data_IF_763306650589
#
_entry.id   IF_763306650589
#
_cell.length_a   1.000
_cell.length_b   1.000
_cell.length_c   1.000
_cell.angle_alpha   90.00
_cell.angle_beta   90.00
_cell.angle_gamma   90.00
#
_symmetry.space_group_name_H-M   'P 1'
#
loop_
_entity.id
_entity.type
_entity.pdbx_description
1 polymer ?
#
# COMPACT_ATOMS: atom_id res chain seq x y z
N UNK A 1 19.62 22.71 3.67
CA UNK A 1 20.02 21.73 3.71
C UNK A 1 20.71 20.69 4.83
N UNK A 2 21.38 19.48 4.83
CA UNK A 2 21.98 18.78 5.79
C UNK A 2 23.29 19.06 5.74
N UNK A 3 23.55 19.26 7.22
CA UNK A 3 25.30 20.47 7.08
C UNK A 3 26.38 19.25 6.66
N UNK A 4 25.78 17.51 6.99
CA UNK A 4 26.90 16.78 7.01
C UNK A 4 27.03 16.20 5.35
N UNK A 5 26.12 16.07 5.24
CA UNK A 5 25.84 15.40 3.37
C UNK A 5 25.18 16.37 2.39
N UNK A 6 24.78 17.69 2.91
CA UNK A 6 24.34 18.81 1.19
C UNK A 6 22.90 18.74 1.16
N UNK A 7 22.33 17.67 1.59
CA UNK A 7 21.12 17.02 0.95
C UNK A 7 19.79 17.84 1.96
N UNK A 8 19.01 18.13 1.70
CA UNK A 8 17.72 18.42 2.24
C UNK A 8 17.07 16.89 2.66
N UNK A 9 16.43 17.62 4.13
CA UNK A 9 15.91 16.00 4.39
C UNK A 9 14.56 16.01 3.64
N UNK A 10 14.53 14.93 3.77
CA UNK A 10 13.19 14.31 2.38
C UNK A 10 12.32 12.81 3.43
N UNK A 11 11.13 13.25 2.88
CA UNK A 11 10.22 11.89 3.36
C UNK A 11 10.60 10.73 2.83
N UNK A 12 9.96 9.60 3.21
CA UNK A 12 10.02 8.39 1.83
C UNK A 12 8.65 8.52 1.54
N UNK A 13 8.75 7.34 0.32
CA UNK A 13 7.66 7.65 -0.51
C UNK A 13 7.18 6.31 -0.93
N UNK A 14 5.95 6.16 -0.44
CA UNK A 14 5.01 4.75 -0.34
C UNK A 14 4.04 4.77 -1.48
N UNK A 15 3.54 3.97 -1.68
CA UNK A 15 2.25 3.57 -2.64
C UNK A 15 1.60 2.21 -2.19
N UNK A 16 0.61 2.20 -2.51
CA UNK A 16 -0.51 1.52 -2.06
C UNK A 16 -1.38 0.84 -3.29
N UNK A 17 -1.92 0.00 -3.26
CA UNK A 17 -2.71 -0.60 -4.52
C UNK A 17 -3.87 -1.20 -4.00
N UNK A 18 -5.54 -0.14 -3.87
CA UNK A 18 -6.18 -0.60 -3.80
C UNK A 18 -7.08 -1.49 -4.99
N UNK A 19 -7.25 -2.82 -4.95
CA UNK A 19 -7.99 -3.27 -5.89
C UNK A 19 -9.59 -4.06 -5.22
N UNK A 20 -10.48 -3.47 -6.37
CA UNK A 20 -11.99 -3.86 -5.21
C UNK A 20 -12.07 -4.60 -6.41
N UNK A 21 -12.73 -5.57 -6.38
CA UNK A 21 -14.04 -6.85 -7.27
C UNK A 21 -15.06 -7.02 -6.31
N UNK A 22 -15.55 -6.58 -7.16
CA UNK A 22 -17.48 -6.45 -6.66
C UNK A 22 -17.50 -5.59 -4.76
N UNK A 23 -17.86 -6.63 -3.81
CA UNK A 23 -17.86 -6.25 -2.29
C UNK A 23 -16.23 -6.81 -1.61
N UNK A 24 -15.21 -6.74 -2.50
CA UNK A 24 -14.59 -7.46 -2.01
C UNK A 24 -12.83 -6.74 -2.00
N UNK A 25 -11.85 -6.74 -0.98
CA UNK A 25 -11.15 -6.03 -1.52
C UNK A 25 -9.18 -6.86 -1.61
N UNK A 26 -8.69 -6.66 -2.19
CA UNK A 26 -7.60 -7.53 -2.24
C UNK A 26 -6.38 -6.76 -0.98
N UNK A 27 -6.09 -7.52 0.04
CA UNK A 27 -5.36 -7.37 1.15
C UNK A 27 -4.00 -8.29 1.29
N UNK A 28 -2.93 -8.26 1.71
CA UNK A 28 -2.05 -9.10 2.10
C UNK A 28 -1.78 -9.26 3.45
N UNK A 29 -1.44 -10.08 4.49
CA UNK A 29 -0.97 -10.00 5.62
C UNK A 29 0.43 -9.78 5.85
N UNK A 30 0.85 -9.25 6.87
CA UNK A 30 2.30 -8.76 6.57
C UNK A 30 3.23 -9.70 6.78
N UNK A 31 4.31 -9.45 6.71
CA UNK A 31 5.38 -11.18 7.11
C UNK A 31 6.22 -10.24 8.20
N UNK A 32 6.20 -9.02 7.97
CA UNK A 32 7.64 -8.53 8.50
C UNK A 32 7.33 -7.56 9.34
N UNK A 33 7.37 -6.80 10.90
CA UNK A 33 7.59 -5.71 11.48
C UNK A 33 7.61 -4.14 10.84
N UNK A 34 7.23 -3.24 10.72
CA UNK A 34 5.69 -2.80 11.53
C UNK A 34 4.75 -3.61 11.23
N UNK A 35 4.09 -4.06 12.16
CA UNK A 35 2.51 -4.21 12.06
C UNK A 35 2.53 -5.87 11.65
N UNK A 36 3.70 -6.36 11.75
CA UNK A 36 3.42 -7.92 11.38
C UNK A 36 2.79 -8.51 11.85
N UNK A 37 1.92 -9.63 10.86
CA UNK A 37 0.40 -10.54 11.46
C UNK A 37 -0.70 -9.97 11.20
N UNK A 38 -0.78 -8.03 10.54
CA UNK A 38 -1.79 -7.89 10.30
C UNK A 38 -2.23 -7.86 8.70
N UNK A 39 -3.60 -7.32 8.47
CA UNK A 39 -3.47 -7.39 7.17
C UNK A 39 -3.53 -6.02 6.99
N UNK A 40 -2.86 -5.56 5.47
CA UNK A 40 -2.33 -4.04 4.78
C UNK A 40 -3.45 -4.61 3.37
N UNK A 41 -3.20 -3.17 2.30
CA UNK A 41 -3.30 -3.26 1.51
C UNK A 41 -1.58 -3.96 0.87
N UNK A 42 -1.72 -4.37 -0.50
CA UNK A 42 -0.94 -4.11 -1.03
C UNK A 42 0.03 -2.99 -1.54
N UNK A 43 1.83 -3.16 -1.48
CA UNK A 43 2.13 -2.05 -1.23
C UNK A 43 3.64 -2.04 -0.98
N UNK A 44 4.27 -0.88 -0.94
CA UNK A 44 6.01 -0.82 -0.51
C UNK A 44 6.79 0.89 -1.15
N UNK A 45 7.81 0.73 -0.56
CA UNK A 45 8.99 1.97 -1.10
C UNK A 45 8.28 2.00 -2.62
N UNK A 46 8.87 3.42 -3.01
CA UNK A 46 9.07 3.59 -4.44
C UNK A 46 10.85 3.76 -4.62
N UNK A 47 11.24 3.31 -5.55
CA UNK A 47 12.92 3.17 -5.58
C UNK A 47 12.68 4.53 -6.40
N UNK A 48 13.93 4.88 -5.79
CA UNK A 48 14.68 6.30 -6.98
C UNK A 48 14.66 5.80 -8.01
N UNK A 49 14.17 7.01 -8.91
CA UNK A 49 13.80 7.10 -10.09
C UNK A 49 12.78 6.45 -10.67
N UNK A 50 12.00 5.44 -10.13
CA UNK A 50 10.69 4.92 -10.22
C UNK A 50 9.41 6.02 -10.39
N UNK A 51 8.74 5.81 -11.31
CA UNK A 51 7.51 6.27 -11.17
C UNK A 51 6.40 5.40 -9.87
N UNK A 52 5.69 6.34 -8.98
CA UNK A 52 5.00 5.90 -8.24
C UNK A 52 4.00 4.86 -8.97
N UNK A 53 3.02 5.15 -10.24
CA UNK A 53 2.51 4.51 -10.73
C UNK A 53 3.26 2.70 -11.13
N UNK A 54 3.96 3.27 -11.55
CA UNK A 54 5.12 2.01 -11.85
C UNK A 54 5.48 0.94 -10.77
N UNK A 55 5.61 1.75 -9.50
CA UNK A 55 5.91 1.11 -8.34
C UNK A 55 4.58 0.79 -7.90
N UNK A 56 3.78 0.67 -7.76
CA UNK A 56 2.19 0.24 -7.07
C UNK A 56 2.08 -1.09 -7.70
N UNK A 57 2.44 -0.85 -9.26
CA UNK A 57 1.93 -2.38 -10.06
C UNK A 57 3.21 -3.32 -9.84
N UNK A 58 4.26 -2.98 -9.48
CA UNK A 58 4.97 -3.89 -9.34
C UNK A 58 5.42 -4.33 -7.67
N UNK A 59 5.00 -3.29 -6.48
CA UNK A 59 4.63 -3.92 -5.53
C UNK A 59 3.26 -5.39 -5.69
N UNK A 60 2.22 -4.77 -6.76
CA UNK A 60 1.75 -5.64 -6.49
C UNK A 60 1.73 -6.65 -6.83
N UNK A 61 2.62 -7.02 -7.89
CA UNK A 61 3.25 -8.08 -8.93
C UNK A 61 4.15 -8.95 -7.58
N UNK A 62 4.77 -8.36 -6.88
CA UNK A 62 5.93 -8.72 -6.22
C UNK A 62 4.89 -9.23 -5.30
N UNK A 63 4.11 -9.02 -4.24
CA UNK A 63 3.28 -9.44 -2.97
C UNK A 63 2.29 -10.21 -3.51
N UNK A 64 1.30 -10.10 -4.74
CA UNK A 64 0.30 -10.92 -4.93
C UNK A 64 0.32 -11.73 -6.15
N UNK A 65 1.56 -11.76 -6.70
CA UNK A 65 1.59 -12.54 -8.01
C UNK A 65 0.73 -12.01 -9.72
N UNK A 66 0.19 -10.75 -9.16
CA UNK A 66 -1.09 -10.50 -10.48
C UNK A 66 -0.76 -9.39 -10.89
N UNK A 67 -1.09 -9.33 -12.30
CA UNK A 67 -1.01 -8.00 -13.12
C UNK A 67 -1.84 -7.16 -12.82
N UNK A 68 -1.75 -5.79 -12.79
CA UNK A 68 -2.58 -4.95 -12.87
C UNK A 68 -2.66 -3.57 -13.79
N UNK A 69 -3.66 -2.88 -13.58
CA UNK A 69 -3.52 -1.22 -14.19
C UNK A 69 -4.25 -0.13 -13.36
N UNK A 70 -3.34 0.80 -13.18
CA UNK A 70 -3.96 2.15 -12.36
C UNK A 70 -4.66 2.66 -12.67
N UNK A 71 -5.79 3.04 -12.59
CA UNK A 71 -7.18 3.43 -12.78
C UNK A 71 -7.02 5.25 -12.43
N UNK A 72 -6.98 4.90 -11.42
CA UNK A 72 -6.80 7.06 -10.69
C UNK A 72 -6.24 6.65 -9.54
N UNK A 73 -5.32 7.70 -9.27
CA UNK A 73 -4.80 8.45 -7.65
C UNK A 73 -6.57 8.36 -6.62
N UNK A 74 -6.51 8.02 -5.68
CA UNK A 74 -7.13 7.62 -4.70
C UNK A 74 -7.32 8.72 -3.58
N UNK A 75 -6.26 9.22 -3.53
CA UNK A 75 -5.69 9.99 -1.85
C UNK A 75 -4.24 9.88 -1.53
N UNK A 76 -3.58 10.60 -0.59
CA UNK A 76 -2.91 10.66 0.35
C UNK A 76 -2.49 10.84 1.01
N UNK A 77 -1.52 10.20 1.73
CA UNK A 77 -1.44 10.44 3.26
C UNK A 77 -0.03 10.47 3.85
N UNK A 78 0.14 12.04 4.40
CA UNK A 78 1.10 12.03 4.52
C UNK A 78 1.75 12.95 5.93
N UNK A 79 0.68 12.36 6.90
CA UNK A 79 1.08 13.10 8.24
C UNK A 79 2.49 12.33 8.78
N UNK A 80 3.48 13.17 9.42
CA UNK A 80 4.60 12.74 9.76
C UNK A 80 4.95 11.87 10.69
N UNK A 81 3.15 11.54 11.63
CA UNK A 81 3.35 10.88 12.65
C UNK A 81 2.50 9.32 12.49
N UNK A 82 2.71 9.06 11.51
CA UNK A 82 1.45 8.04 10.72
C UNK A 82 2.16 6.94 10.92
N UNK A 83 3.83 6.69 10.63
CA UNK A 83 4.20 5.68 10.69
C UNK A 83 5.73 5.70 11.74
N UNK A 84 6.16 4.88 12.41
CA UNK A 84 6.74 4.81 13.12
C UNK A 84 8.30 4.67 13.00
N UNK A 85 8.75 4.12 12.00
CA UNK A 85 9.43 4.00 10.81
C UNK A 85 10.12 5.65 10.75
N UNK A 86 9.96 6.94 10.67
CA UNK A 86 9.46 8.34 10.35
C UNK A 86 8.61 8.61 9.31
N UNK A 87 9.03 9.45 8.57
CA UNK A 87 8.09 10.61 8.07
C UNK A 87 8.36 9.75 6.26
N UNK A 88 6.41 8.66 6.25
CA UNK A 88 6.61 8.09 5.07
C UNK A 88 5.51 8.96 4.40
N UNK A 89 5.31 9.33 2.96
CA UNK A 89 4.34 9.66 2.58
C UNK A 89 3.75 8.41 2.07
N UNK A 90 2.62 8.31 1.71
CA UNK A 90 1.94 6.95 1.22
C UNK A 90 0.72 7.49 0.11
N UNK A 91 0.55 7.50 -1.57
CA UNK A 91 0.17 7.66 -2.47
C UNK A 91 -0.91 6.28 -2.68
N UNK A 92 -2.41 6.23 -2.45
CA UNK A 92 -2.83 5.47 -2.85
C UNK A 92 -3.68 5.08 -4.04
N UNK A 93 -3.76 4.63 -4.59
CA UNK A 93 -3.82 4.06 -6.27
C UNK A 93 -5.09 3.11 -6.31
N UNK A 94 -6.27 3.21 -7.19
CA UNK A 94 -7.21 2.73 -7.13
C UNK A 94 -6.74 1.47 -8.47
N UNK A 95 -6.52 0.10 -8.57
CA UNK A 95 -5.81 -0.72 -9.66
C UNK A 95 -6.97 -1.78 -10.10
N UNK A 96 -7.33 -2.00 -11.12
CA UNK A 96 -7.95 -2.53 -12.18
C UNK A 96 -7.21 -3.86 -11.69
N UNK A 97 -7.20 -5.16 -11.03
CA UNK A 97 -6.93 -6.32 -10.78
C UNK A 97 -8.03 -6.96 -10.37
N UNK A 98 -7.53 -8.24 -10.98
CA UNK A 98 -8.94 -9.28 -10.46
C UNK A 98 -9.01 -11.08 -10.11
N UNK A 99 -7.63 -10.99 -10.49
CA UNK A 99 -7.24 -12.32 -10.49
C UNK A 99 -6.93 -12.93 -9.13
N UNK A 100 -6.71 -14.34 -8.83
CA UNK A 100 -6.38 -14.65 -7.56
C UNK A 100 -5.40 -14.60 -7.21
N UNK A 101 -5.02 -14.19 -5.85
CA UNK A 101 -3.66 -13.97 -5.47
C UNK A 101 -2.26 -15.12 -5.29
N UNK A 102 -0.99 -15.04 -5.17
CA UNK A 102 -0.11 -15.59 -4.85
C UNK A 102 0.86 -14.89 -3.97
N UNK A 103 0.65 -15.32 -2.84
CA UNK A 103 1.91 -14.00 -2.01
C UNK A 103 3.39 -14.78 -2.22
N UNK A 104 3.71 -13.29 -2.31
CA UNK A 104 4.79 -12.97 -2.76
C UNK A 104 5.88 -12.80 -1.69
N UNK A 105 7.09 -12.53 -1.90
CA UNK A 105 8.49 -12.72 -0.70
C UNK A 105 8.01 -11.73 1.08
N UNK A 106 7.72 -10.98 0.73
CA UNK A 106 7.34 -10.16 2.10
C UNK A 106 6.14 -10.24 2.30
N UNK A 107 5.01 -11.17 2.16
CA UNK A 107 4.14 -11.05 2.43
C UNK A 107 3.82 -12.78 2.56
N UNK A 108 3.33 -12.60 4.11
CA UNK A 108 3.40 -14.37 4.60
C UNK A 108 1.76 -14.95 4.07
N UNK A 109 0.37 -13.82 3.68
CA UNK A 109 -0.47 -14.34 2.91
C UNK A 109 -1.21 -13.23 2.01
N UNK A 110 -1.81 -13.37 0.59
CA UNK A 110 -2.37 -12.20 0.18
C UNK A 110 -3.61 -13.19 -0.50
N UNK A 111 -5.11 -12.32 -0.18
CA UNK A 111 -6.57 -13.20 -0.37
C UNK A 111 -7.08 -11.74 -0.76
N UNK A 112 -8.29 -12.04 -1.43
CA UNK A 112 -9.76 -11.08 -1.29
C UNK A 112 -10.35 -11.00 -0.08
N UNK A 113 -10.90 -10.28 0.47
CA UNK A 113 -11.96 -10.38 1.43
C UNK A 113 -12.62 -9.44 1.23
N UNK A 114 -14.00 -9.48 2.03
CA UNK A 114 -15.06 -8.94 2.06
C UNK A 114 -15.18 -7.37 3.03
N UNK A 115 -14.70 -6.51 2.02
CA UNK A 115 -14.72 -4.75 2.30
C UNK A 115 -15.64 -4.71 3.72
N UNK A 116 -17.00 -5.22 3.99
CA UNK A 116 -17.85 -4.91 4.91
C UNK A 116 -17.35 -6.03 6.16
N UNK A 117 -16.32 -6.92 6.55
CA UNK A 117 -15.87 -7.63 7.26
C UNK A 117 -14.56 -7.76 7.57
N UNK A 118 -13.77 -6.60 6.91
CA UNK A 118 -12.42 -5.86 7.70
C UNK A 118 -12.53 -4.92 8.80
N UNK A 119 -12.25 -5.07 9.79
CA UNK A 119 -12.25 -4.65 10.88
C UNK A 119 -11.19 -3.52 11.68
N UNK A 120 -9.89 -4.07 10.72
CA UNK A 120 -8.37 -3.51 11.42
C UNK A 120 -7.76 -3.52 10.29
N UNK A 121 -6.90 -2.89 10.14
CA UNK A 121 -5.58 -3.36 9.11
C UNK A 121 -4.47 -2.05 9.52
N UNK A 122 -3.29 -2.43 8.99
CA UNK A 122 -1.76 -2.19 9.50
C UNK A 122 -1.74 -0.71 9.25
N UNK A 123 -1.37 0.28 9.95
CA UNK A 123 -1.29 2.05 10.36
C UNK A 123 -2.28 2.07 10.18
N UNK A 124 -2.60 2.92 9.12
CA UNK A 124 -3.60 4.27 9.18
C UNK A 124 -4.07 3.24 7.55
N UNK A 125 -4.15 2.22 7.55
CA UNK A 125 -4.70 1.63 6.25
C UNK A 125 -6.55 1.56 6.78
N UNK A 126 -6.85 1.99 7.57
CA UNK A 126 -8.20 1.34 8.15
C UNK A 126 -8.93 3.11 7.25
N UNK A 127 -8.12 3.76 8.14
CA UNK A 127 -8.48 5.15 7.55
C UNK A 127 -8.91 5.71 6.35
N UNK A 128 -7.85 4.85 5.78
CA UNK A 128 -8.19 5.13 3.84
C UNK A 128 -9.35 4.30 3.60
N UNK A 129 -9.32 2.86 3.70
CA UNK A 129 -10.58 1.97 3.60
C UNK A 129 -11.89 2.88 3.88
N UNK A 130 -12.30 3.44 5.02
CA UNK A 130 -12.73 4.19 5.61
C UNK A 130 -13.13 5.40 4.23
N UNK A 131 -12.31 6.21 4.00
CA UNK A 131 -12.48 7.53 3.10
C UNK A 131 -13.03 6.53 1.89
N UNK A 132 -12.46 5.39 1.55
CA UNK A 132 -12.92 4.43 0.16
C UNK A 132 -14.79 3.96 0.48
N UNK A 133 -14.89 3.88 1.44
CA UNK A 133 -16.41 3.31 1.67
C UNK A 133 -17.34 4.32 1.48
N UNK A 134 -16.74 6.01 1.27
CA UNK A 134 -18.09 6.69 1.26
C UNK A 134 -18.21 7.25 0.02
N UNK A 135 -17.38 6.77 -1.22
CA UNK A 135 -17.21 7.00 -2.50
C UNK A 135 -18.55 6.43 -3.51
#
# INVERSE_FOLDING_TARGET
ACDDCGQWPQPSLAVDAIAIRGDEILLIRRGKEPWKGMLAFPGGFVDYGEDPEVAVLRELKEECGIDGKVVRLLCVSGNPERDPRGHVVSIAYLVAAFDEPVAGDDAASAAWHRISEVEELAGDHMSILDKIKQF
#
